data_IF_568464867046
#
_entry.id   IF_568464867046
#
_cell.length_a   1.000
_cell.length_b   1.000
_cell.length_c   1.000
_cell.angle_alpha   90.00
_cell.angle_beta   90.00
_cell.angle_gamma   90.00
#
_symmetry.space_group_name_H-M   'P 1'
#
loop_
_entity.id
_entity.type
_entity.pdbx_description
1 polymer ?
#
# COMPACT_ATOMS: atom_id res chain seq x y z
N UNK A 1 -21.23 -5.67 11.91
CA UNK A 1 -22.15 -5.15 12.86
C UNK A 1 -21.98 -3.56 13.31
N UNK A 2 -22.69 -2.85 13.12
CA UNK A 2 -22.55 -1.46 13.60
C UNK A 2 -23.16 -1.37 15.24
N UNK A 3 -22.16 -0.94 16.12
CA UNK A 3 -22.56 -0.62 17.32
C UNK A 3 -23.55 0.07 17.57
N UNK A 4 -24.42 0.10 18.37
CA UNK A 4 -25.70 0.98 18.56
C UNK A 4 -25.01 2.07 19.44
N UNK A 5 -25.33 3.29 19.05
CA UNK A 5 -25.11 3.96 20.57
C UNK A 5 -25.63 4.20 21.15
N UNK A 6 -25.28 3.62 22.46
CA UNK A 6 -26.43 3.93 24.05
C UNK A 6 -26.10 5.20 23.97
N UNK A 7 -27.94 5.71 23.64
CA UNK A 7 -28.65 7.17 23.79
C UNK A 7 -28.01 7.31 25.34
N UNK A 8 -27.02 8.18 25.45
CA UNK A 8 -26.26 9.15 26.35
C UNK A 8 -27.43 9.87 26.96
N UNK A 9 -27.71 9.72 28.41
CA UNK A 9 -28.90 10.35 29.28
C UNK A 9 -29.11 11.61 28.93
N UNK A 10 -30.06 11.87 28.35
CA UNK A 10 -30.20 13.41 28.17
C UNK A 10 -30.32 14.62 29.90
N UNK A 11 -30.26 15.68 29.51
CA UNK A 11 -30.75 16.41 30.91
C UNK A 11 -32.58 16.35 31.05
N UNK A 12 -33.27 16.25 29.62
CA UNK A 12 -34.66 15.78 29.50
C UNK A 12 -35.26 15.02 30.36
N UNK A 13 -33.93 13.75 30.58
CA UNK A 13 -34.70 13.03 31.19
C UNK A 13 -35.06 13.10 32.54
N UNK A 14 -34.42 13.97 33.44
CA UNK A 14 -35.06 14.39 34.40
C UNK A 14 -35.86 14.99 34.67
N UNK A 15 -37.25 14.72 35.74
CA UNK A 15 -38.41 14.76 35.83
C UNK A 15 -38.78 15.34 37.45
N UNK A 16 -39.46 16.44 37.61
CA UNK A 16 -39.70 16.97 38.91
C UNK A 16 -40.53 16.33 39.55
N UNK A 17 -41.41 15.00 38.74
CA UNK A 17 -43.02 14.65 39.03
C UNK A 17 -42.50 12.95 39.03
N UNK A 18 -40.95 12.79 39.14
CA UNK A 18 -40.46 11.42 40.16
C UNK A 18 -40.72 11.59 41.59
N UNK A 19 -40.91 9.81 41.95
CA UNK A 19 -40.50 9.93 43.42
C UNK A 19 -38.74 10.46 44.14
N UNK A 20 -38.07 10.34 43.52
CA UNK A 20 -36.63 10.70 43.66
C UNK A 20 -36.50 11.55 43.11
N UNK A 21 -35.71 12.47 43.83
CA UNK A 21 -35.11 13.89 44.26
C UNK A 21 -34.81 14.20 42.81
N UNK A 22 -34.10 15.09 42.31
CA UNK A 22 -33.27 15.31 41.09
C UNK A 22 -32.43 15.50 41.04
N UNK A 23 -31.60 15.67 42.48
CA UNK A 23 -30.11 15.34 42.88
C UNK A 23 -29.90 13.87 42.53
N UNK A 24 -30.73 13.22 42.82
CA UNK A 24 -30.52 11.75 42.97
C UNK A 24 -30.78 11.04 41.72
N UNK A 25 -31.70 11.45 40.85
CA UNK A 25 -32.14 11.39 39.32
C UNK A 25 -30.84 11.51 38.72
N UNK A 26 -29.56 12.70 38.64
CA UNK A 26 -28.58 13.52 38.35
C UNK A 26 -27.60 12.12 38.61
N UNK A 27 -27.51 11.79 39.91
CA UNK A 27 -26.41 10.81 40.22
C UNK A 27 -26.69 9.59 39.54
N UNK A 28 -28.21 8.92 39.34
CA UNK A 28 -27.81 7.91 38.38
C UNK A 28 -28.12 7.54 36.85
N UNK A 29 -28.09 9.09 36.10
CA UNK A 29 -28.32 9.16 35.03
C UNK A 29 -26.56 9.70 34.30
N UNK A 30 -25.82 9.98 35.38
CA UNK A 30 -24.59 10.36 35.22
C UNK A 30 -24.44 12.39 34.77
N UNK A 31 -25.81 12.99 35.13
CA UNK A 31 -25.85 14.07 34.53
C UNK A 31 -25.46 15.03 35.25
N UNK A 32 -24.47 16.48 35.00
CA UNK A 32 -24.52 17.53 36.27
C UNK A 32 -25.89 18.27 36.50
N UNK A 33 -25.80 18.74 37.16
CA UNK A 33 -27.51 19.19 37.94
C UNK A 33 -27.60 20.40 37.44
N UNK A 34 -26.00 21.13 37.49
CA UNK A 34 -26.46 22.41 36.63
C UNK A 34 -26.55 22.47 35.20
N UNK A 35 -26.89 21.33 34.28
CA UNK A 35 -26.91 21.21 33.18
C UNK A 35 -28.45 21.10 33.35
N UNK A 36 -29.22 20.56 33.90
CA UNK A 36 -30.71 20.40 33.98
C UNK A 36 -31.77 21.51 34.46
N UNK A 37 -30.80 22.91 35.11
CA UNK A 37 -31.55 24.01 34.90
C UNK A 37 -30.75 24.82 34.14
N UNK A 38 -30.64 24.62 33.42
CA UNK A 38 -29.79 25.71 32.41
C UNK A 38 -31.01 25.89 31.72
N UNK A 39 -31.57 26.83 31.29
CA UNK A 39 -32.17 27.50 30.66
C UNK A 39 -31.48 28.34 28.99
N UNK A 40 -31.09 28.08 28.16
CA UNK A 40 -30.44 28.68 26.76
C UNK A 40 -30.92 30.18 27.05
N UNK A 41 -30.05 31.38 26.80
CA UNK A 41 -30.56 32.29 27.03
C UNK A 41 -31.10 32.96 25.25
N UNK A 42 -32.32 33.61 25.08
CA UNK A 42 -32.41 33.45 23.89
C UNK A 42 -31.38 34.82 23.08
N UNK A 43 -31.23 34.02 21.91
CA UNK A 43 -29.83 35.58 20.98
C UNK A 43 -31.17 36.43 20.53
N UNK A 44 -30.13 37.37 20.93
CA UNK A 44 -31.07 38.78 20.36
C UNK A 44 -30.95 38.84 18.89
N UNK A 45 -31.81 38.97 18.46
CA UNK A 45 -32.02 39.38 16.86
C UNK A 45 -30.59 40.37 16.09
N UNK A 46 -29.93 41.20 16.99
CA UNK A 46 -28.85 42.10 16.41
C UNK A 46 -27.44 41.14 16.31
N UNK A 47 -27.68 40.06 17.17
CA UNK A 47 -26.33 39.10 16.98
C UNK A 47 -26.40 38.22 16.46
N UNK A 48 -27.59 38.02 16.00
CA UNK A 48 -27.76 36.79 15.04
C UNK A 48 -27.72 37.32 13.52
N UNK A 49 -27.21 38.90 13.12
CA UNK A 49 -27.71 39.54 11.65
C UNK A 49 -25.70 40.06 12.03
N UNK A 50 -25.51 40.19 13.04
CA UNK A 50 -23.92 40.15 13.17
C UNK A 50 -23.08 38.98 12.69
N UNK A 51 -23.76 38.03 13.26
CA UNK A 51 -23.14 36.54 13.13
C UNK A 51 -23.49 36.12 11.46
N UNK A 52 -24.73 36.14 10.67
CA UNK A 52 -24.65 36.45 9.30
C UNK A 52 -23.72 37.37 8.62
N UNK A 53 -23.54 38.63 9.19
CA UNK A 53 -22.78 39.38 7.84
C UNK A 53 -21.27 38.54 7.99
N UNK A 54 -20.91 38.29 9.32
CA UNK A 54 -19.33 37.46 9.49
C UNK A 54 -19.38 35.96 8.78
N UNK A 55 -20.61 35.21 8.43
CA UNK A 55 -20.46 34.22 7.64
C UNK A 55 -20.54 34.11 6.25
N UNK A 56 -21.38 35.37 5.41
CA UNK A 56 -21.02 35.73 4.28
C UNK A 56 -19.34 36.31 4.22
N UNK A 57 -18.92 37.43 5.19
CA UNK A 57 -18.10 37.42 4.96
C UNK A 57 -16.60 35.94 4.70
N UNK A 58 -16.66 35.05 5.79
CA UNK A 58 -15.86 33.83 5.98
C UNK A 58 -16.25 32.94 4.48
N UNK A 59 -17.71 32.73 4.12
CA UNK A 59 -17.83 32.12 2.43
C UNK A 59 -16.95 33.10 1.41
N UNK A 60 -16.88 34.35 1.56
CA UNK A 60 -16.05 35.32 0.87
C UNK A 60 -14.80 35.58 0.39
N UNK A 61 -14.24 34.43 1.85
CA UNK A 61 -13.15 34.99 2.20
C UNK A 61 -12.39 33.17 1.75
N UNK A 62 -13.20 32.30 1.92
CA UNK A 62 -13.47 30.97 1.36
C UNK A 62 -13.33 30.24 0.16
N UNK A 63 -14.21 30.77 -0.50
CA UNK A 63 -14.18 31.08 -2.01
C UNK A 63 -13.43 31.03 -2.92
N UNK A 64 -12.99 32.95 -2.16
CA UNK A 64 -11.38 33.03 -2.69
C UNK A 64 -10.34 32.46 -2.24
N UNK A 65 -9.60 32.65 -1.01
CA UNK A 65 -8.56 31.93 -0.80
C UNK A 65 -9.34 30.15 0.07
N UNK A 66 -9.24 29.35 -0.23
CA UNK A 66 -10.30 28.33 0.22
C UNK A 66 -9.16 27.42 1.46
N UNK A 67 -7.55 27.37 1.01
CA UNK A 67 -6.94 26.84 2.15
C UNK A 67 -6.55 28.18 3.31
N UNK A 68 -7.43 28.93 3.52
CA UNK A 68 -7.33 29.85 5.05
C UNK A 68 -7.81 29.31 5.72
N UNK A 69 -6.96 28.72 6.87
CA UNK A 69 -7.50 27.92 8.18
C UNK A 69 -8.11 29.44 9.18
N UNK A 70 -8.32 28.90 10.07
CA UNK A 70 -8.98 29.72 11.06
C UNK A 70 -8.37 31.52 11.91
N UNK A 71 -7.36 30.78 11.98
CA UNK A 71 -5.69 31.63 12.17
C UNK A 71 -5.79 32.79 11.45
N UNK A 72 -5.89 32.21 9.78
CA UNK A 72 -5.69 33.08 8.64
C UNK A 72 -6.98 33.97 8.29
N UNK A 73 -8.18 32.74 8.84
CA UNK A 73 -9.41 33.54 8.47
C UNK A 73 -9.94 34.95 9.56
N UNK A 74 -9.45 34.60 10.81
CA UNK A 74 -9.43 35.70 11.64
C UNK A 74 -8.58 37.08 11.73
N UNK A 75 -7.29 36.85 10.75
CA UNK A 75 -6.33 37.78 10.46
C UNK A 75 -7.40 39.13 9.62
N UNK A 76 -8.05 38.17 8.38
CA UNK A 76 -9.28 38.38 7.58
C UNK A 76 -9.95 39.49 7.58
N UNK A 77 -10.45 38.49 8.50
CA UNK A 77 -11.76 39.12 9.14
C UNK A 77 -11.32 40.48 9.91
N UNK A 78 -10.67 41.01 11.00
CA UNK A 78 -9.99 42.09 11.49
C UNK A 78 -9.41 42.80 10.56
N UNK A 79 -8.90 42.67 9.44
CA UNK A 79 -8.83 43.70 8.55
C UNK A 79 -9.53 44.11 7.97
N UNK A 80 -10.69 43.32 7.50
CA UNK A 80 -12.54 44.13 6.83
C UNK A 80 -12.92 44.83 8.56
N UNK A 81 -12.71 44.67 9.38
CA UNK A 81 -12.76 45.71 10.14
C UNK A 81 -13.94 45.05 11.64
N UNK A 82 -14.19 43.74 11.50
CA UNK A 82 -15.12 42.30 11.76
C UNK A 82 -13.97 42.14 13.63
N UNK A 83 -14.85 42.45 15.07
CA UNK A 83 -13.55 42.59 16.39
C UNK A 83 -14.40 40.66 16.31
N UNK A 84 -13.67 39.94 15.53
CA UNK A 84 -13.70 38.46 15.84
C UNK A 84 -13.03 37.92 16.31
N UNK A 85 -13.05 36.68 17.70
CA UNK A 85 -12.06 35.70 18.07
C UNK A 85 -11.65 34.57 17.29
N UNK A 86 -11.15 33.76 17.60
CA UNK A 86 -10.67 32.57 17.43
C UNK A 86 -11.94 31.24 17.09
N UNK A 87 -12.49 31.13 18.64
CA UNK A 87 -13.56 30.74 18.79
C UNK A 87 -14.96 30.74 18.29
N UNK A 88 -15.46 31.99 17.83
CA UNK A 88 -16.72 32.17 17.18
C UNK A 88 -15.71 31.69 15.59
N UNK A 89 -14.68 32.40 15.09
CA UNK A 89 -14.55 32.06 13.89
C UNK A 89 -14.72 30.36 13.38
N UNK A 90 -14.08 29.70 14.94
CA UNK A 90 -13.84 28.12 14.45
C UNK A 90 -15.58 27.36 14.25
N UNK A 91 -16.49 28.51 15.31
CA UNK A 91 -17.55 27.55 15.36
C UNK A 91 -18.50 28.10 14.05
N UNK A 92 -18.06 29.14 13.53
CA UNK A 92 -19.29 29.67 12.46
C UNK A 92 -18.80 28.62 11.34
N UNK A 93 -17.56 29.07 11.45
CA UNK A 93 -16.85 27.67 10.19
C UNK A 93 -17.53 26.66 10.01
N UNK A 94 -17.80 25.86 11.58
CA UNK A 94 -17.98 24.13 11.58
C UNK A 94 -19.21 24.61 11.41
N UNK A 95 -20.16 25.76 11.57
CA UNK A 95 -21.53 25.28 10.99
C UNK A 95 -22.41 25.65 9.69
N UNK A 96 -21.22 26.16 8.85
CA UNK A 96 -20.89 26.33 7.76
C UNK A 96 -20.68 25.48 6.81
N UNK A 97 -20.21 24.15 7.49
CA UNK A 97 -19.41 22.88 7.10
C UNK A 97 -18.16 23.85 6.24
N UNK A 98 -17.48 24.73 6.77
CA UNK A 98 -16.38 25.15 5.66
C UNK A 98 -15.26 24.82 6.40
N UNK A 99 -14.21 23.72 5.67
CA UNK A 99 -12.87 23.41 5.87
C UNK A 99 -11.93 24.18 5.42
N UNK A 100 -10.58 24.87 6.22
CA UNK A 100 -8.98 25.03 4.63
C UNK A 100 -8.98 23.71 4.20
N UNK A 101 -8.81 24.07 2.95
CA UNK A 101 -7.98 22.73 2.28
C UNK A 101 -6.44 23.05 2.19
N UNK A 102 -6.17 21.76 2.65
CA UNK A 102 -4.69 21.29 3.14
C UNK A 102 -4.48 20.28 2.68
N UNK A 103 -2.92 19.98 2.00
CA UNK A 103 -2.99 18.79 1.68
C UNK A 103 -2.80 17.35 2.82
N UNK A 104 -3.55 16.92 2.43
CA UNK A 104 -3.95 15.29 3.34
C UNK A 104 -2.71 14.75 3.83
N UNK A 105 -2.95 13.88 5.01
CA UNK A 105 -2.00 12.71 4.97
C UNK A 105 -1.34 12.15 4.47
N UNK A 106 -0.28 12.28 3.95
CA UNK A 106 0.23 11.04 3.01
C UNK A 106 0.11 9.84 3.63
N UNK A 107 -0.81 9.04 2.78
CA UNK A 107 -1.36 7.50 3.03
C UNK A 107 -0.04 6.76 2.26
N UNK A 108 0.52 6.85 1.58
CA UNK A 108 1.95 6.42 1.46
C UNK A 108 2.68 6.59 2.01
N UNK A 109 2.56 6.76 3.44
CA UNK A 109 3.41 6.71 4.67
C UNK A 109 3.25 5.05 4.90
N UNK A 110 4.08 4.46 5.00
CA UNK A 110 4.51 2.85 5.17
C UNK A 110 4.06 2.83 6.84
N UNK A 111 3.55 1.78 7.57
CA UNK A 111 3.09 1.42 8.88
C UNK A 111 4.15 0.32 8.55
N UNK A 112 5.50 1.09 9.11
CA UNK A 112 6.61 0.44 9.37
C UNK A 112 6.99 -0.47 10.03
N UNK A 113 6.19 -1.08 11.44
CA UNK A 113 6.19 -2.19 12.72
C UNK A 113 5.34 -2.94 12.56
N UNK A 114 4.67 -3.16 11.27
CA UNK A 114 3.76 -4.53 11.37
C UNK A 114 3.69 -5.72 9.59
N UNK A 115 4.52 -4.54 8.94
CA UNK A 115 4.41 -5.26 7.35
C UNK A 115 5.80 -5.84 6.85
N UNK A 116 6.76 -5.53 7.55
CA UNK A 116 8.50 -5.81 7.66
C UNK A 116 8.49 -7.13 8.00
N UNK A 117 9.51 -8.08 6.57
CA UNK A 117 9.54 -9.39 7.15
C UNK A 117 11.26 -9.33 6.97
N UNK A 118 12.12 -10.01 7.89
CA UNK A 118 13.39 -9.72 7.83
C UNK A 118 14.31 -10.29 6.82
N UNK A 119 15.31 -9.96 6.65
CA UNK A 119 15.82 -10.51 5.43
C UNK A 119 16.66 -11.86 5.84
N UNK A 120 16.40 -12.88 5.46
CA UNK A 120 16.95 -14.01 5.67
C UNK A 120 17.77 -14.96 5.10
N UNK A 121 18.67 -14.02 4.35
CA UNK A 121 19.32 -14.91 2.66
C UNK A 121 20.96 -14.27 2.98
N UNK A 122 21.29 -13.58 3.69
CA UNK A 122 22.58 -13.08 4.23
C UNK A 122 23.35 -14.34 4.47
N UNK A 123 24.45 -14.02 4.03
CA UNK A 123 25.84 -15.40 3.84
C UNK A 123 24.91 -16.77 3.47
N UNK A 124 23.60 -17.08 2.84
CA UNK A 124 23.16 -17.92 2.43
C UNK A 124 23.81 -18.53 1.08
N UNK A 125 24.49 -19.93 1.08
CA UNK A 125 24.82 -19.96 -0.14
C UNK A 125 23.40 -20.93 -0.82
N UNK A 126 23.18 -20.28 -2.27
CA UNK A 126 22.46 -20.65 -3.30
C UNK A 126 22.56 -22.38 -3.80
N UNK A 127 22.40 -23.73 -3.36
CA UNK A 127 23.52 -24.51 -3.73
C UNK A 127 22.77 -25.32 -4.80
N UNK A 128 21.01 -25.11 -4.77
CA UNK A 128 20.12 -25.71 -6.29
C UNK A 128 19.10 -25.16 -6.62
N UNK A 129 18.97 -25.18 -7.83
CA UNK A 129 17.01 -24.87 -7.94
C UNK A 129 15.81 -24.70 -7.52
N UNK A 130 15.15 -23.78 -7.25
CA UNK A 130 13.90 -23.56 -6.66
C UNK A 130 14.30 -23.39 -5.06
N UNK A 131 15.65 -22.76 -4.71
CA UNK A 131 16.26 -22.75 -3.03
C UNK A 131 15.61 -21.02 -2.90
N UNK A 132 16.23 -20.42 -4.04
CA UNK A 132 15.98 -18.87 -3.67
C UNK A 132 15.09 -18.32 -4.95
N UNK A 133 14.26 -17.92 -4.58
CA UNK A 133 13.72 -16.80 -6.07
C UNK A 133 13.49 -15.27 -5.48
N UNK A 134 13.79 -14.33 -6.67
CA UNK A 134 13.84 -13.16 -6.42
C UNK A 134 12.50 -12.76 -7.15
N UNK A 135 11.78 -11.54 -6.54
CA UNK A 135 10.72 -10.84 -7.38
C UNK A 135 10.71 -9.84 -7.03
N UNK A 136 10.40 -8.81 -8.50
CA UNK A 136 10.08 -7.18 -8.36
C UNK A 136 9.84 -6.99 -9.55
N UNK A 137 9.26 -5.51 -9.44
CA UNK A 137 8.20 -4.63 -10.31
C UNK A 137 9.16 -3.90 -11.34
N UNK A 138 9.24 -3.88 -12.24
CA UNK A 138 9.46 -2.65 -13.26
C UNK A 138 8.76 -2.02 -13.88
N UNK A 139 8.74 -0.87 -14.32
CA UNK A 139 8.20 0.04 -15.15
C UNK A 139 8.63 -0.07 -16.50
N UNK A 140 7.71 0.19 -17.28
CA UNK A 140 8.03 -0.12 -19.04
C UNK A 140 7.38 1.06 -19.67
N UNK A 141 7.96 2.25 -20.24
CA UNK A 141 7.40 3.66 -20.83
C UNK A 141 6.95 3.08 -22.33
N UNK A 142 5.78 3.14 -22.30
CA UNK A 142 4.98 3.36 -23.73
C UNK A 142 4.53 4.40 -24.58
N UNK A 143 4.13 5.00 -25.29
CA UNK A 143 3.95 6.32 -25.83
C UNK A 143 2.36 7.14 -25.33
N UNK A 144 1.64 6.24 -24.62
CA UNK A 144 1.02 6.48 -23.77
C UNK A 144 0.85 5.92 -22.48
N UNK A 145 1.04 6.25 -21.33
CA UNK A 145 1.28 5.80 -20.33
C UNK A 145 2.33 4.50 -19.66
N UNK A 146 2.50 3.90 -19.30
CA UNK A 146 3.15 2.65 -18.31
C UNK A 146 2.67 1.56 -18.46
N UNK A 147 3.10 0.78 -18.69
CA UNK A 147 3.07 -0.52 -18.37
C UNK A 147 3.87 -1.58 -17.22
N UNK A 148 3.41 -1.92 -16.13
CA UNK A 148 4.61 -2.72 -15.09
C UNK A 148 4.41 -4.47 -15.20
N UNK A 149 5.91 -4.68 -15.25
CA UNK A 149 6.27 -5.98 -15.56
C UNK A 149 6.74 -6.67 -14.25
N UNK A 150 5.85 -7.32 -13.48
CA UNK A 150 6.06 -8.17 -12.36
C UNK A 150 7.47 -9.72 -13.22
N UNK A 151 8.39 -9.81 -12.43
CA UNK A 151 9.29 -10.98 -13.06
C UNK A 151 9.72 -11.70 -11.82
N UNK A 152 9.84 -12.59 -11.65
CA UNK A 152 10.69 -14.03 -10.62
C UNK A 152 11.80 -14.62 -11.07
N UNK A 153 12.81 -14.76 -10.48
CA UNK A 153 14.01 -15.10 -10.89
C UNK A 153 14.27 -16.52 -10.26
N UNK A 154 14.86 -17.53 -10.44
CA UNK A 154 15.56 -18.21 -9.53
C UNK A 154 17.15 -18.25 -9.79
N UNK A 155 17.60 -17.88 -8.44
CA UNK A 155 18.81 -17.51 -7.83
C UNK A 155 20.04 -18.21 -8.17
N UNK A 156 19.78 -19.65 -8.46
CA UNK A 156 20.64 -20.67 -8.83
C UNK A 156 20.89 -20.83 -10.33
N UNK A 157 19.83 -21.28 -11.10
CA UNK A 157 19.83 -21.14 -12.56
C UNK A 157 19.71 -20.15 -14.03
N UNK A 158 19.22 -18.59 -12.80
CA UNK A 158 19.14 -17.14 -13.33
C UNK A 158 17.48 -17.41 -14.28
N UNK A 159 16.75 -18.62 -14.33
CA UNK A 159 15.75 -19.39 -14.82
C UNK A 159 14.90 -17.80 -14.83
N UNK A 160 14.01 -16.92 -15.63
CA UNK A 160 12.77 -16.73 -15.20
C UNK A 160 11.93 -18.12 -14.96
N UNK A 161 11.17 -17.93 -13.79
CA UNK A 161 10.67 -18.69 -13.56
C UNK A 161 9.01 -18.31 -13.79
N UNK A 162 8.99 -16.87 -13.67
CA UNK A 162 7.01 -16.02 -13.47
C UNK A 162 7.48 -14.89 -14.27
N UNK A 163 6.25 -13.83 -14.81
CA UNK A 163 6.15 -12.94 -14.81
C UNK A 163 4.91 -12.72 -15.66
N UNK A 164 4.78 -11.20 -15.10
CA UNK A 164 3.27 -10.76 -15.92
C UNK A 164 3.24 -9.19 -15.97
N UNK A 165 2.63 -8.94 -17.11
CA UNK A 165 2.37 -7.73 -17.65
C UNK A 165 1.32 -7.20 -17.50
N UNK A 166 0.98 -5.85 -16.99
CA UNK A 166 0.18 -4.66 -16.49
C UNK A 166 -0.17 -4.06 -16.71
N UNK A 167 -1.40 -3.08 -16.79
CA UNK A 167 -1.47 -1.74 -16.56
C UNK A 167 -1.33 -0.92 -15.04
N UNK A 168 -2.11 -1.97 -14.24
CA UNK A 168 -1.75 -1.03 -13.23
C UNK A 168 -1.16 -2.10 -12.25
N UNK A 169 -0.86 -1.24 -11.15
CA UNK A 169 0.60 -1.66 -10.07
C UNK A 169 -0.49 -2.30 -9.15
N UNK A 170 -0.63 -3.68 -9.36
CA UNK A 170 -1.84 -4.10 -8.09
C UNK A 170 -1.31 -5.14 -7.74
N UNK A 171 -1.83 -6.02 -6.52
CA UNK A 171 -1.06 -7.11 -5.75
C UNK A 171 -1.94 -7.88 -6.71
N UNK A 172 -3.03 -8.39 -7.24
CA UNK A 172 -3.48 -9.34 -7.76
C UNK A 172 -2.83 -9.90 -8.81
N UNK A 173 -2.00 -9.25 -9.69
CA UNK A 173 -1.19 -9.01 -10.77
C UNK A 173 0.28 -9.82 -10.13
N UNK A 174 0.82 -9.08 -9.29
CA UNK A 174 1.96 -9.81 -8.30
C UNK A 174 1.67 -11.43 -8.16
N UNK A 175 0.73 -11.47 -7.40
CA UNK A 175 -0.16 -12.83 -6.86
C UNK A 175 -0.01 -13.90 -7.61
N UNK A 176 -0.91 -13.29 -8.90
CA UNK A 176 -0.53 -14.29 -9.99
C UNK A 176 0.49 -14.65 -10.59
N UNK A 177 1.50 -14.17 -10.89
CA UNK A 177 2.75 -14.41 -11.52
C UNK A 177 3.26 -15.09 -10.36
N UNK A 178 3.38 -15.10 -8.92
CA UNK A 178 3.57 -16.31 -8.19
C UNK A 178 3.05 -17.93 -8.57
N UNK A 179 1.46 -17.80 -8.57
CA UNK A 179 0.62 -18.74 -9.35
C UNK A 179 1.29 -19.48 -10.19
N UNK A 180 1.56 -18.69 -11.31
CA UNK A 180 1.85 -19.25 -12.73
C UNK A 180 3.20 -19.92 -12.62
N UNK A 181 3.66 -19.26 -11.55
CA UNK A 181 5.83 -19.53 -11.72
C UNK A 181 5.67 -20.75 -10.95
N UNK A 182 5.06 -21.05 -9.59
CA UNK A 182 4.60 -22.21 -8.44
C UNK A 182 3.70 -23.48 -9.73
N UNK A 183 3.20 -23.42 -10.65
CA UNK A 183 2.60 -24.33 -11.20
C UNK A 183 3.15 -24.88 -12.47
N UNK A 184 4.29 -23.58 -12.38
CA UNK A 184 5.14 -24.27 -13.71
C UNK A 184 6.59 -24.96 -13.49
N UNK A 185 7.21 -24.35 -12.46
CA UNK A 185 8.33 -24.71 -11.97
C UNK A 185 8.72 -25.48 -10.33
N UNK A 186 7.59 -25.49 -10.05
CA UNK A 186 7.50 -25.88 -7.93
C UNK A 186 7.66 -25.15 -7.20
N UNK A 187 7.80 -25.51 -5.90
CA UNK A 187 7.64 -24.23 -4.98
C UNK A 187 9.12 -23.75 -4.57
N UNK A 188 9.48 -22.96 -4.58
CA UNK A 188 10.80 -22.37 -3.93
C UNK A 188 10.71 -22.15 -2.56
N UNK A 189 12.10 -22.53 -1.49
CA UNK A 189 12.17 -22.39 -0.34
C UNK A 189 12.04 -20.86 0.46
N UNK A 190 12.16 -20.14 -0.57
CA UNK A 190 12.52 -18.80 -0.31
C UNK A 190 11.65 -17.69 -1.28
N UNK A 191 11.35 -17.06 -1.09
CA UNK A 191 10.73 -15.82 -2.21
C UNK A 191 11.17 -14.52 -1.68
N UNK A 192 12.58 -13.90 -2.08
CA UNK A 192 12.81 -12.54 -1.76
C UNK A 192 12.11 -11.52 -2.56
N UNK A 193 12.58 -10.32 -1.83
CA UNK A 193 11.21 -9.15 -2.68
C UNK A 193 11.76 -7.90 -1.69
N UNK A 194 11.83 -6.82 -2.50
CA UNK A 194 11.89 -5.74 -2.15
C UNK A 194 10.74 -5.36 -0.94
N UNK A 195 10.48 -4.00 -0.09
CA UNK A 195 9.60 -3.60 0.93
C UNK A 195 8.27 -2.96 0.17
N UNK A 196 7.90 -3.29 -1.20
CA UNK A 196 6.77 -2.38 -1.97
C UNK A 196 5.65 -3.08 -1.73
N UNK A 197 4.75 -2.10 -1.75
CA UNK A 197 3.51 -2.16 -1.08
C UNK A 197 3.02 -3.82 -1.27
N UNK A 198 3.09 -4.12 -2.63
CA UNK A 198 2.15 -5.09 -3.15
C UNK A 198 2.58 -6.22 -2.39
N UNK A 199 4.39 -6.32 -1.97
CA UNK A 199 4.69 -7.43 -1.22
C UNK A 199 5.09 -7.39 0.27
N UNK A 200 4.59 -6.17 0.87
CA UNK A 200 3.95 -6.53 2.27
C UNK A 200 2.49 -6.28 2.62
N UNK A 201 1.75 -6.31 1.57
CA UNK A 201 -0.06 -6.90 1.19
C UNK A 201 -0.26 -7.93 2.54
N UNK A 202 -1.34 -7.58 3.04
CA UNK A 202 -2.38 -8.98 4.02
C UNK A 202 -2.39 -10.32 2.62
N UNK A 203 -2.85 -10.22 1.99
CA UNK A 203 -3.36 -10.91 0.51
C UNK A 203 -2.16 -11.75 0.24
N UNK A 204 -0.81 -10.43 -0.29
CA UNK A 204 0.27 -11.64 -0.73
C UNK A 204 1.33 -12.58 0.37
N UNK A 205 0.78 -11.68 1.80
CA UNK A 205 1.44 -12.82 2.85
C UNK A 205 0.59 -13.92 2.82
N UNK A 206 -0.98 -13.95 2.89
CA UNK A 206 -1.29 -15.03 2.98
C UNK A 206 -1.23 -16.10 2.08
N UNK A 207 -1.09 -15.61 0.56
CA UNK A 207 -0.99 -16.61 -0.65
C UNK A 207 0.47 -17.59 -0.26
N UNK A 208 1.44 -16.38 0.15
CA UNK A 208 3.02 -17.27 0.56
C UNK A 208 2.62 -18.23 1.77
N UNK A 209 2.02 -17.70 2.72
CA UNK A 209 1.48 -18.79 3.79
C UNK A 209 1.18 -20.18 3.09
N UNK A 210 -0.11 -19.91 2.60
CA UNK A 210 -0.82 -21.17 2.01
C UNK A 210 -0.18 -22.14 1.03
N UNK A 211 1.17 -21.34 0.34
CA UNK A 211 1.80 -21.98 -0.51
C UNK A 211 3.07 -22.55 0.26
N UNK A 212 3.31 -22.40 1.64
CA UNK A 212 3.91 -22.61 2.36
C UNK A 212 5.66 -22.11 2.00
N UNK A 213 5.48 -20.83 1.28
CA UNK A 213 6.91 -20.39 0.71
C UNK A 213 7.49 -19.22 2.15
N UNK A 214 8.40 -19.28 2.04
CA UNK A 214 8.92 -18.59 2.87
C UNK A 214 9.59 -17.08 2.52
N UNK A 215 9.00 -16.04 3.39
CA UNK A 215 9.39 -14.78 2.51
C UNK A 215 10.02 -14.36 3.21
N UNK A 216 11.26 -13.42 2.66
CA UNK A 216 11.89 -12.58 3.12
C UNK A 216 12.36 -10.82 2.23
N UNK A 217 12.65 -10.16 2.93
CA UNK A 217 12.64 -8.90 2.40
C UNK A 217 14.03 -8.25 2.79
N UNK A 218 14.38 -7.01 1.22
CA UNK A 218 15.53 -6.85 1.56
C UNK A 218 15.98 -5.74 2.80
N UNK A 219 17.19 -5.71 3.01
CA UNK A 219 16.82 -4.36 4.09
C UNK A 219 17.27 -3.37 3.92
N UNK A 220 16.66 -2.36 4.55
CA UNK A 220 16.53 -0.45 4.27
C UNK A 220 18.09 -0.11 3.79
N UNK A 221 18.00 0.36 2.31
CA UNK A 221 19.03 0.65 1.93
C UNK A 221 20.76 -0.32 0.90
N UNK A 222 19.95 -1.37 1.23
CA UNK A 222 21.00 -2.54 0.83
C UNK A 222 20.41 -3.13 -0.78
N UNK A 223 20.82 -2.24 -1.64
CA UNK A 223 21.04 -2.81 -3.47
C UNK A 223 21.75 -4.13 -3.66
N UNK A 224 22.52 -4.82 -2.81
CA UNK A 224 23.01 -6.02 -2.92
C UNK A 224 21.82 -7.34 -2.89
N UNK A 225 20.61 -7.10 -2.23
CA UNK A 225 20.24 -8.17 -1.76
C UNK A 225 19.03 -8.58 -2.89
N UNK A 226 18.71 -7.46 -4.04
CA UNK A 226 18.02 -7.76 -5.47
C UNK A 226 18.71 -7.44 -6.30
N UNK A 227 20.10 -7.84 -6.43
CA UNK A 227 20.95 -7.03 -7.66
C UNK A 227 20.83 -8.46 -8.89
N UNK A 228 20.17 -9.78 -8.50
CA UNK A 228 20.03 -10.71 -10.01
C UNK A 228 18.48 -9.97 -10.54
N UNK A 229 17.40 -9.67 -10.39
CA UNK A 229 16.52 -9.45 -10.91
C UNK A 229 16.59 -7.40 -10.95
N UNK A 230 17.37 -7.09 -10.22
CA UNK A 230 17.87 -6.18 -11.08
C UNK A 230 18.97 -5.86 -12.15
N UNK A 231 20.07 -6.80 -12.18
CA UNK A 231 20.56 -6.93 -13.55
C UNK A 231 19.50 -7.29 -14.61
N UNK A 232 19.00 -7.94 -14.52
CA UNK A 232 18.22 -9.12 -15.36
C UNK A 232 17.11 -7.64 -16.04
N UNK A 233 16.50 -6.82 -15.01
CA UNK A 233 15.29 -5.60 -15.39
C UNK A 233 16.35 -5.25 -16.94
N UNK A 234 17.65 -4.72 -16.23
CA UNK A 234 18.37 -3.88 -16.88
C UNK A 234 18.59 -4.44 -18.39
N UNK A 235 19.33 -6.05 -18.24
CA UNK A 235 19.49 -6.91 -19.60
C UNK A 235 18.20 -6.45 -20.23
N UNK A 236 17.11 -6.85 -20.28
CA UNK A 236 15.73 -6.70 -21.27
C UNK A 236 15.53 -5.20 -21.31
N UNK A 237 15.54 -4.57 -20.63
CA UNK A 237 15.71 -2.82 -21.25
C UNK A 237 16.66 -2.13 -21.94
N UNK A 238 18.03 -3.08 -21.91
CA UNK A 238 18.66 -2.24 -23.03
C UNK A 238 18.70 -3.10 -24.57
N UNK A 239 18.56 -4.37 -24.28
CA UNK A 239 18.40 -5.81 -25.28
C UNK A 239 17.01 -5.57 -26.15
N UNK A 240 16.04 -5.35 -25.40
CA UNK A 240 14.58 -5.61 -26.25
C UNK A 240 14.50 -4.15 -26.12
N UNK A 241 13.82 -3.54 -24.80
CA UNK A 241 12.78 -2.15 -24.55
C UNK A 241 13.08 -1.19 -25.10
N UNK A 242 14.31 -0.99 -25.37
CA UNK A 242 14.88 0.91 -26.14
C UNK A 242 15.73 0.87 -26.92
N UNK A 243 15.70 -0.55 -27.98
CA UNK A 243 15.46 -0.62 -28.83
C UNK A 243 14.75 -0.85 -29.86
N UNK A 244 13.65 -0.99 -29.67
CA UNK A 244 12.26 -1.59 -30.18
C UNK A 244 10.94 -0.56 -29.93
N UNK A 245 10.15 -0.52 -30.93
CA UNK A 245 8.93 0.38 -30.66
C UNK A 245 7.62 -0.61 -30.30
N UNK A 246 6.63 0.04 -29.59
CA UNK A 246 5.47 -1.45 -29.90
C UNK A 246 4.80 -0.40 -29.62
N UNK A 247 3.70 -0.79 -30.87
CA UNK A 247 2.34 0.14 -31.15
C UNK A 247 1.41 -0.21 -30.22
N UNK A 248 1.18 -0.97 -29.63
CA UNK A 248 0.07 -1.61 -28.38
C UNK A 248 0.88 -2.91 -26.76
N UNK A 249 0.06 -2.56 -25.76
CA UNK A 249 0.13 -3.57 -24.94
C UNK A 249 0.63 -5.21 -25.51
N UNK A 250 -0.24 -5.50 -26.17
CA UNK A 250 -0.33 -7.02 -26.55
C UNK A 250 0.83 -7.21 -27.42
N UNK A 251 1.39 -5.76 -28.12
CA UNK A 251 2.90 -6.24 -29.29
C UNK A 251 3.81 -6.47 -27.71
N UNK A 252 4.01 -5.49 -26.56
CA UNK A 252 5.10 -5.47 -26.36
C UNK A 252 4.87 -7.03 -25.22
N UNK A 253 3.89 -7.45 -24.93
CA UNK A 253 3.31 -8.44 -24.00
C UNK A 253 4.17 -10.16 -24.51
N UNK A 254 4.04 -9.95 -26.42
CA UNK A 254 4.65 -10.68 -27.10
C UNK A 254 6.31 -10.44 -27.33
N UNK A 255 6.81 -9.62 -27.08
CA UNK A 255 7.98 -9.49 -27.34
C UNK A 255 8.91 -9.70 -25.86
N UNK A 256 8.27 -9.24 -24.63
CA UNK A 256 8.79 -9.85 -23.25
C UNK A 256 9.22 -11.61 -23.33
N UNK A 257 7.83 -12.03 -23.91
CA UNK A 257 7.37 -13.34 -23.84
C UNK A 257 8.69 -13.89 -24.68
N UNK A 258 8.88 -13.46 -26.44
CA UNK A 258 9.85 -14.39 -27.31
C UNK A 258 11.48 -14.12 -26.54
N UNK A 259 11.35 -12.42 -25.48
CA UNK A 259 12.98 -12.36 -25.03
C UNK A 259 13.15 -13.25 -23.53
N UNK A 260 12.23 -13.64 -23.13
CA UNK A 260 12.08 -14.26 -21.54
C UNK A 260 12.60 -15.97 -22.39
N UNK A 261 11.84 -16.27 -23.25
CA UNK A 261 12.22 -17.70 -24.03
C UNK A 261 13.59 -18.13 -24.65
N UNK A 262 13.94 -16.82 -25.11
CA UNK A 262 15.68 -16.38 -26.02
C UNK A 262 16.32 -16.73 -24.77
N UNK A 263 16.26 -15.58 -23.92
CA UNK A 263 17.14 -15.89 -22.61
C UNK A 263 16.60 -16.78 -21.66
N UNK A 264 16.04 -17.72 -21.55
CA UNK A 264 15.73 -18.89 -20.43
C UNK A 264 16.85 -20.04 -21.65
N UNK A 265 16.36 -20.22 -22.62
CA UNK A 265 16.86 -21.27 -23.75
C UNK A 265 18.05 -21.09 -24.61
N UNK A 266 18.11 -20.39 -24.96
CA UNK A 266 19.32 -19.68 -26.44
C UNK A 266 20.74 -18.82 -25.51
N UNK A 267 20.39 -17.74 -24.55
CA UNK A 267 21.38 -16.94 -24.62
C UNK A 267 22.30 -17.76 -23.39
N UNK A 268 23.67 -17.89 -23.95
CA UNK A 268 24.71 -18.36 -23.32
C UNK A 268 25.09 -17.24 -21.35
N UNK A 269 25.28 -17.93 -20.38
CA UNK A 269 25.40 -16.90 -19.44
C UNK A 269 26.96 -17.15 -18.61
N UNK A 270 27.54 -16.24 -18.94
CA UNK A 270 29.35 -16.36 -18.57
C UNK A 270 29.42 -16.63 -16.93
N UNK A 271 28.21 -16.05 -15.86
CA UNK A 271 27.99 -17.07 -14.72
C UNK A 271 27.76 -18.24 -14.24
N UNK A 272 27.42 -19.01 -15.58
CA UNK A 272 26.44 -20.41 -15.58
C UNK A 272 27.73 -21.29 -16.36
N UNK A 273 28.77 -20.62 -16.58
CA UNK A 273 30.00 -21.38 -17.50
C UNK A 273 29.71 -21.44 -19.05
N UNK A 274 28.99 -20.47 -19.30
CA UNK A 274 28.44 -20.07 -20.43
C UNK A 274 27.08 -21.25 -21.36
N UNK A 275 26.92 -21.87 -19.88
CA UNK A 275 25.11 -22.59 -20.28
C UNK A 275 23.80 -21.59 -20.15
N UNK A 276 23.21 -22.28 -20.34
CA UNK A 276 21.85 -21.65 -20.55
C UNK A 276 20.89 -21.71 -19.24
N UNK A 277 20.04 -20.54 -18.44
CA UNK A 277 19.43 -20.71 -17.73
C UNK A 277 18.64 -22.42 -17.15
N UNK A 278 17.66 -22.95 -18.06
CA UNK A 278 17.03 -23.67 -18.47
C UNK A 278 18.14 -25.35 -18.55
N UNK A 279 18.92 -25.12 -18.77
CA UNK A 279 19.95 -26.30 -19.02
C UNK A 279 20.42 -26.50 -17.66
N UNK A 280 20.86 -25.76 -16.85
CA UNK A 280 21.83 -25.52 -15.35
C UNK A 280 20.35 -25.77 -14.50
N UNK A 281 19.26 -25.35 -14.86
CA UNK A 281 18.02 -25.84 -14.12
C UNK A 281 17.87 -27.16 -14.10
N UNK A 282 17.33 -27.46 -15.33
CA UNK A 282 17.47 -28.77 -15.21
C UNK A 282 18.21 -30.06 -15.51
N UNK A 283 19.39 -29.81 -15.35
CA UNK A 283 20.79 -30.26 -14.48
C UNK A 283 20.72 -30.78 -13.28
N UNK A 284 20.19 -29.89 -12.43
CA UNK A 284 19.67 -29.88 -11.02
C UNK A 284 18.78 -31.54 -10.75
N UNK A 285 17.78 -31.05 -11.46
CA UNK A 285 16.80 -32.26 -10.90
C UNK A 285 17.50 -33.72 -11.79
N UNK A 286 17.79 -33.65 -12.61
CA UNK A 286 18.61 -35.27 -13.18
C UNK A 286 19.28 -35.93 -12.37
N UNK A 287 20.34 -35.00 -11.37
CA UNK A 287 21.40 -35.40 -10.58
C UNK A 287 20.35 -35.63 -9.10
N UNK A 288 19.10 -35.12 -8.88
CA UNK A 288 18.79 -35.57 -7.47
C UNK A 288 17.73 -36.84 -7.84
N UNK A 289 17.34 -36.95 -8.96
CA UNK A 289 16.56 -38.66 -9.49
C UNK A 289 17.90 -39.28 -9.82
N UNK A 290 18.85 -39.68 -10.21
CA UNK A 290 20.37 -40.27 -10.01
C UNK A 290 20.13 -40.89 -8.76
N UNK A 291 20.55 -39.69 -7.52
CA UNK A 291 21.18 -39.86 -5.83
C UNK A 291 19.56 -40.91 -5.77
N UNK A 292 18.46 -40.60 -6.27
CA UNK A 292 17.07 -41.56 -5.27
C UNK A 292 17.20 -43.25 -5.79
N UNK A 293 17.23 -43.57 -7.17
CA UNK A 293 17.78 -44.78 -7.86
C UNK A 293 18.75 -45.20 -7.64
N UNK A 294 19.94 -44.30 -6.91
CA UNK A 294 21.19 -45.39 -6.37
C UNK A 294 20.77 -45.58 -4.86
N UNK A 295 20.09 -44.77 -4.09
CA UNK A 295 19.30 -45.18 -2.62
C UNK A 295 17.91 -46.83 -2.49
N UNK A 296 17.69 -46.81 -4.05
CA UNK A 296 16.74 -47.94 -4.06
C UNK A 296 17.26 -49.14 -4.39
N UNK A 297 18.56 -48.91 -5.17
CA UNK A 297 19.49 -50.33 -5.60
C UNK A 297 20.26 -50.78 -4.37
N UNK A 298 20.25 -50.35 -3.17
CA UNK A 298 21.24 -50.03 -1.96
C UNK A 298 20.74 -51.01 -0.80
N UNK A 299 19.44 -50.87 -1.04
CA UNK A 299 18.60 -51.78 0.17
C UNK A 299 17.42 -52.46 -0.02
#
# INVERSE_FOLDING_TARGET
MPFANADCPSPSSVRNEFPLSVRRQCELLGVNRSTVYYEPVPETDEKKQQEEAIMARIDFWHTKMPYLGIRRMVTKLIEDGYAVGRKLVRQLMAEMGIHALYPKANLSKRNFKESIVPYLLRNKAVNFANQVWSIDITYIKMQHGHMYLTAIIDWYSRLIVGWNLSDALDTATVMQAVRDAVDAHGLPAYLNSDQGCQFTSREYKLLLKELCITQSMDGKSRWADNIMIERWFRSLKTEEIYINEYANPKALRKAIATYIQTYNNERPHEALENRTPNAVCASCFATSSADLDSLELAG
#
